data_IF_310178115711
#
_entry.id   IF_310178115711
#
_cell.length_a   1.000
_cell.length_b   1.000
_cell.length_c   1.000
_cell.angle_alpha   90.00
_cell.angle_beta   90.00
_cell.angle_gamma   90.00
#
_symmetry.space_group_name_H-M   'P 1'
#
loop_
_entity.id
_entity.type
_entity.pdbx_description
1 polymer ?
#
# COMPACT_ATOMS: atom_id res chain seq x y z
N UNK A 1 45.18 21.60 -18.31
CA UNK A 1 45.75 21.00 -17.57
C UNK A 1 44.82 19.67 -16.86
N UNK A 2 44.93 19.08 -16.85
CA UNK A 2 44.16 17.40 -16.38
C UNK A 2 45.04 16.58 -15.02
N UNK A 3 44.35 17.08 -14.63
CA UNK A 3 44.97 16.01 -12.93
C UNK A 3 44.32 14.72 -12.94
N UNK A 4 45.01 13.54 -13.39
CA UNK A 4 44.49 12.62 -13.03
C UNK A 4 45.12 11.76 -11.68
N UNK A 5 44.01 11.55 -10.42
CA UNK A 5 44.27 10.57 -9.52
C UNK A 5 44.28 9.25 -9.64
N UNK A 6 45.23 8.65 -9.35
CA UNK A 6 44.87 7.15 -9.32
C UNK A 6 44.85 6.82 -7.69
N UNK A 7 43.69 5.96 -7.62
CA UNK A 7 43.42 5.48 -6.13
C UNK A 7 43.76 3.79 -6.29
N UNK A 8 45.16 3.48 -5.99
CA UNK A 8 44.60 1.88 -5.84
C UNK A 8 44.23 1.44 -4.66
N UNK A 9 43.90 -0.02 -5.03
CA UNK A 9 42.41 -0.91 -4.41
C UNK A 9 43.19 -1.36 -2.85
N UNK A 10 42.12 -2.08 -2.49
CA UNK A 10 42.47 -2.80 -1.23
C UNK A 10 41.07 -4.12 -1.20
N UNK A 11 41.57 -4.90 -1.80
CA UNK A 11 40.71 -6.07 -1.70
C UNK A 11 41.08 -7.13 -0.41
N UNK A 12 39.71 -6.82 0.35
CA UNK A 12 39.59 -7.88 1.86
C UNK A 12 38.63 -9.19 1.30
N UNK A 13 38.99 -10.10 1.21
CA UNK A 13 38.26 -11.77 1.63
C UNK A 13 38.32 -11.46 2.54
N UNK A 14 37.22 -12.29 3.27
CA UNK A 14 36.82 -12.73 4.39
C UNK A 14 35.99 -13.88 3.97
N UNK A 15 36.29 -15.11 4.08
CA UNK A 15 35.69 -16.43 4.21
C UNK A 15 35.24 -16.77 5.41
N UNK A 16 33.95 -17.15 5.78
CA UNK A 16 33.84 -17.79 7.12
C UNK A 16 32.62 -18.58 7.42
N UNK A 17 32.74 -19.66 6.84
CA UNK A 17 31.48 -21.23 6.90
C UNK A 17 31.80 -21.50 8.22
N UNK A 18 30.42 -21.43 9.05
CA UNK A 18 30.34 -22.41 9.93
C UNK A 18 28.88 -23.23 9.99
N UNK A 19 28.95 -24.55 10.06
CA UNK A 19 27.88 -25.40 10.06
C UNK A 19 27.11 -24.91 11.70
N UNK A 20 26.32 -24.89 12.38
CA UNK A 20 25.95 -26.61 13.09
C UNK A 20 24.24 -26.32 13.40
N UNK A 21 23.69 -27.13 13.07
CA UNK A 21 22.39 -27.41 13.40
C UNK A 21 22.10 -28.34 14.92
N UNK A 22 20.94 -27.89 15.36
CA UNK A 22 19.92 -28.57 16.41
C UNK A 22 18.43 -28.25 16.44
N UNK A 23 17.89 -29.47 16.14
CA UNK A 23 16.40 -30.02 16.40
C UNK A 23 16.56 -30.04 17.83
N UNK A 24 15.94 -29.28 18.46
CA UNK A 24 14.96 -29.62 19.57
C UNK A 24 13.52 -29.31 19.60
N UNK A 25 12.88 -30.18 19.62
CA UNK A 25 10.83 -30.76 20.07
C UNK A 25 11.07 -30.34 20.75
N UNK A 26 9.96 -29.69 21.59
CA UNK A 26 9.01 -29.51 22.76
C UNK A 26 7.91 -29.15 23.04
N UNK A 27 7.11 -30.11 23.15
CA UNK A 27 5.50 -29.93 23.05
C UNK A 27 5.50 -29.43 24.85
N UNK A 28 4.53 -28.23 24.70
CA UNK A 28 3.38 -28.01 25.46
C UNK A 28 2.87 -27.18 25.83
N UNK A 29 1.51 -27.79 25.59
CA UNK A 29 0.13 -27.47 25.78
C UNK A 29 -0.35 -26.00 26.87
N UNK A 30 -1.59 -24.97 26.36
CA UNK A 30 -1.84 -24.58 27.76
C UNK A 30 -2.19 -22.90 27.45
N UNK A 31 -2.79 -21.96 27.43
CA UNK A 31 -4.30 -22.26 27.71
C UNK A 31 -5.01 -20.99 26.64
N UNK A 32 -6.50 -21.35 26.28
CA UNK A 32 -6.93 -20.01 25.64
C UNK A 32 -7.20 -19.60 26.68
N UNK A 33 -7.00 -18.37 26.62
CA UNK A 33 -7.51 -17.09 27.17
C UNK A 33 -8.41 -16.17 25.89
N UNK A 34 -9.40 -16.74 26.26
CA UNK A 34 -10.82 -16.07 25.64
C UNK A 34 -10.92 -14.21 25.33
N UNK A 35 -10.21 -13.53 25.29
CA UNK A 35 -10.11 -12.09 24.58
C UNK A 35 -11.41 -12.22 24.11
N UNK A 36 -12.63 -11.43 24.36
CA UNK A 36 -13.82 -11.07 24.01
C UNK A 36 -13.50 -10.13 23.19
N UNK A 37 -13.53 -10.89 21.57
CA UNK A 37 -13.60 -9.73 20.51
C UNK A 37 -15.30 -9.08 20.06
N UNK A 38 -15.07 -7.60 20.79
CA UNK A 38 -15.95 -6.70 20.97
C UNK A 38 -16.14 -6.33 19.49
N UNK A 39 -17.46 -7.32 18.65
CA UNK A 39 -17.97 -7.11 17.52
C UNK A 39 -18.18 -5.88 17.01
N UNK A 40 -17.15 -4.76 16.48
CA UNK A 40 -17.96 -3.65 16.06
C UNK A 40 -18.21 -4.13 14.72
N UNK A 41 -19.75 -4.03 14.30
CA UNK A 41 -19.91 -4.63 13.24
C UNK A 41 -20.19 -3.41 12.06
N UNK A 42 -19.12 -2.86 11.23
CA UNK A 42 -19.07 -1.89 10.61
C UNK A 42 -19.41 -3.10 9.83
N UNK A 43 -21.09 -2.69 8.92
CA UNK A 43 -21.56 -3.17 8.31
C UNK A 43 -21.12 -1.66 6.77
N UNK A 44 -20.18 -2.11 5.96
CA UNK A 44 -20.10 -0.93 5.07
C UNK A 44 -20.59 -1.03 3.87
N UNK A 45 -21.96 -0.31 3.74
CA UNK A 45 -23.23 -1.19 2.80
C UNK A 45 -22.43 -0.05 1.52
N UNK A 46 -21.58 -0.78 0.69
CA UNK A 46 -21.27 0.29 -0.54
C UNK A 46 -22.49 0.54 -1.63
N UNK A 47 -23.16 1.15 -1.45
CA UNK A 47 -24.52 0.93 -2.53
C UNK A 47 -23.50 2.36 -3.38
N UNK A 48 -24.84 2.52 -4.35
CA UNK A 48 -23.74 2.85 -5.75
C UNK A 48 -24.34 4.06 -5.93
N UNK A 49 -25.02 4.61 -5.22
CA UNK A 49 -24.88 6.31 -5.69
C UNK A 49 -23.82 7.23 -4.61
N UNK A 50 -22.68 6.33 -3.93
CA UNK A 50 -21.38 7.21 -4.10
C UNK A 50 -20.91 7.83 -4.92
N UNK A 51 -20.66 7.26 -6.01
CA UNK A 51 -19.94 7.78 -7.55
C UNK A 51 -20.67 8.65 -8.00
N UNK A 52 -21.88 9.16 -7.92
CA UNK A 52 -22.64 10.48 -8.13
C UNK A 52 -21.81 11.58 -7.85
N UNK A 53 -21.28 11.50 -6.15
CA UNK A 53 -20.75 12.88 -5.38
C UNK A 53 -19.38 13.07 -5.58
N UNK A 54 -18.68 12.48 -5.80
CA UNK A 54 -17.22 11.92 -6.48
C UNK A 54 -17.02 13.71 -7.71
N UNK A 55 -15.64 14.07 -7.47
CA UNK A 55 -15.04 14.91 -7.91
C UNK A 55 -15.07 14.61 -9.28
N UNK A 56 -15.89 15.05 -10.42
CA UNK A 56 -15.62 15.20 -12.26
C UNK A 56 -14.38 14.18 -12.48
N UNK A 57 -13.02 14.33 -12.31
CA UNK A 57 -11.46 14.29 -12.45
C UNK A 57 -11.51 12.77 -11.45
N UNK A 58 -12.01 12.28 -10.74
CA UNK A 58 -11.74 11.14 -9.88
C UNK A 58 -12.73 10.05 -10.46
N UNK A 59 -13.98 10.40 -10.70
CA UNK A 59 -15.28 9.92 -11.90
C UNK A 59 -14.67 9.99 -13.32
N UNK A 60 -13.92 10.50 -13.75
CA UNK A 60 -12.81 9.97 -15.53
C UNK A 60 -11.69 9.12 -15.04
N UNK A 61 -11.13 9.09 -14.29
CA UNK A 61 -9.78 8.05 -13.67
C UNK A 61 -10.76 6.75 -13.40
N UNK A 62 -11.39 6.98 -12.14
CA UNK A 62 -12.75 5.52 -12.50
C UNK A 62 -13.12 4.73 -13.43
N UNK A 63 -13.28 5.64 -14.65
CA UNK A 63 -13.98 5.07 -16.20
C UNK A 63 -12.68 4.60 -16.93
N UNK A 64 -11.81 5.20 -16.71
CA UNK A 64 -10.38 5.29 -17.42
C UNK A 64 -9.67 3.24 -16.84
N UNK A 65 -9.67 3.50 -15.60
CA UNK A 65 -9.46 1.92 -14.99
C UNK A 65 -10.61 0.96 -15.57
N UNK A 66 -11.53 1.08 -15.57
CA UNK A 66 -12.34 0.11 -16.72
C UNK A 66 -12.15 -0.17 -18.19
N UNK A 67 -11.33 0.23 -18.97
CA UNK A 67 -10.35 0.46 -19.95
C UNK A 67 -9.08 -0.39 -19.87
N UNK A 68 -8.59 -0.68 -18.73
CA UNK A 68 -7.36 -1.41 -18.40
C UNK A 68 -7.43 -2.85 -18.22
N UNK A 69 -6.59 -3.44 -18.86
CA UNK A 69 -6.39 -5.08 -18.91
C UNK A 69 -6.84 -6.02 -17.07
N UNK A 70 -7.70 -6.95 -17.26
CA UNK A 70 -7.84 -7.33 -15.72
C UNK A 70 -6.58 -7.01 -14.75
N UNK A 71 -5.44 -7.92 -15.27
CA UNK A 71 -4.41 -7.46 -14.32
C UNK A 71 -4.03 -6.11 -13.26
N UNK A 72 -4.51 -5.10 -14.55
CA UNK A 72 -3.64 -3.99 -14.21
C UNK A 72 -4.79 -2.96 -13.36
N UNK A 73 -6.55 -3.54 -13.49
CA UNK A 73 -7.20 -2.87 -13.19
C UNK A 73 -7.34 -3.11 -11.69
N UNK A 74 -7.42 -1.14 -10.98
CA UNK A 74 -7.20 -1.25 -9.79
C UNK A 74 -8.31 -2.18 -9.31
N UNK A 75 -8.46 -2.66 -7.92
CA UNK A 75 -9.41 -3.51 -7.03
C UNK A 75 -10.60 -2.72 -6.44
N UNK A 76 -10.25 -1.32 -5.54
CA UNK A 76 -10.87 -0.60 -5.37
C UNK A 76 -10.17 0.80 -5.26
N UNK A 77 -11.32 1.86 -5.22
CA UNK A 77 -10.98 3.40 -4.47
C UNK A 77 -11.47 3.48 -2.89
N UNK A 78 -10.97 4.10 -1.82
CA UNK A 78 -11.27 4.35 -0.85
C UNK A 78 -10.70 5.57 -0.57
N UNK A 79 -12.26 6.71 0.30
CA UNK A 79 -11.94 8.29 0.35
C UNK A 79 -11.04 8.48 1.83
N UNK A 80 -10.40 8.34 2.18
CA UNK A 80 -9.41 9.07 3.34
C UNK A 80 -9.66 10.27 3.98
N UNK A 81 -9.75 10.97 4.85
CA UNK A 81 -8.94 12.50 5.29
C UNK A 81 -7.81 12.16 5.68
N UNK A 82 -6.74 13.26 4.79
CA UNK A 82 -5.22 12.98 5.44
C UNK A 82 -4.81 14.63 5.50
N UNK A 83 -4.30 14.64 6.77
CA UNK A 83 -3.86 16.25 7.00
C UNK A 83 -4.80 17.25 6.89
N UNK A 84 -6.46 16.76 7.14
CA UNK A 84 -7.41 17.22 7.19
C UNK A 84 -7.98 17.75 5.56
N UNK A 85 -7.40 17.43 4.56
CA UNK A 85 -8.10 17.31 2.98
C UNK A 85 -8.40 15.66 2.81
N UNK A 86 -9.32 15.99 1.64
CA UNK A 86 -9.80 14.39 1.16
C UNK A 86 -9.33 14.30 0.04
N UNK A 87 -8.96 12.89 0.26
CA UNK A 87 -7.58 12.22 -0.77
C UNK A 87 -8.64 11.02 -1.57
N UNK A 88 -8.00 10.22 -2.45
CA UNK A 88 -8.56 9.07 -2.75
C UNK A 88 -7.32 8.13 -2.82
N UNK A 89 -7.36 7.20 -2.27
CA UNK A 89 -6.15 5.92 -2.44
C UNK A 89 -6.82 5.24 -3.46
N UNK A 90 -5.89 4.39 -4.11
CA UNK A 90 -6.40 3.40 -5.50
C UNK A 90 -5.67 2.05 -4.45
N UNK A 91 -6.00 1.00 -4.72
CA UNK A 91 -5.74 -0.11 -4.55
C UNK A 91 -5.36 -0.78 -5.56
N UNK A 92 -4.45 -1.46 -5.74
CA UNK A 92 -3.61 -2.08 -7.45
C UNK A 92 -4.05 -3.66 -6.89
N UNK A 93 -4.37 -4.25 -8.15
CA UNK A 93 -4.19 -6.03 -7.19
C UNK A 93 -3.00 -6.72 -7.44
N UNK A 94 -1.62 -6.03 -7.54
CA UNK A 94 -0.71 -7.06 -7.21
C UNK A 94 0.37 -6.35 -6.98
N UNK A 95 1.40 -7.18 -6.19
CA UNK A 95 2.63 -6.72 -5.30
C UNK A 95 3.25 -5.82 -5.61
N UNK A 96 3.57 -5.59 -6.92
CA UNK A 96 4.63 -5.02 -7.69
C UNK A 96 4.25 -3.60 -8.38
N UNK A 97 2.88 -3.07 -8.05
CA UNK A 97 1.91 -1.77 -8.03
C UNK A 97 2.21 -0.96 -6.79
N UNK A 98 2.32 0.24 -7.66
CA UNK A 98 2.18 1.09 -5.90
C UNK A 98 0.30 1.33 -6.59
N UNK A 99 0.38 1.66 -5.04
CA UNK A 99 -0.92 1.85 -4.54
C UNK A 99 -1.14 3.57 -4.32
N UNK A 100 -1.61 4.14 -5.43
CA UNK A 100 -1.30 5.67 -5.67
C UNK A 100 -2.27 6.77 -4.87
N UNK A 101 -2.05 7.81 -4.58
CA UNK A 101 -2.93 8.73 -3.53
C UNK A 101 -2.80 9.93 -4.68
N UNK A 102 -4.58 10.42 -4.55
CA UNK A 102 -5.06 11.16 -5.33
C UNK A 102 -5.51 12.64 -4.21
N UNK A 103 -5.39 13.86 -4.73
CA UNK A 103 -6.50 14.96 -3.92
C UNK A 103 -7.46 14.95 -4.83
N UNK A 104 -8.66 15.86 -4.69
CA UNK A 104 -10.30 16.33 -5.22
C UNK A 104 -9.56 16.77 -6.54
N UNK A 105 -8.64 17.12 -6.98
CA UNK A 105 -7.87 17.56 -8.40
C UNK A 105 -7.33 16.69 -9.17
N UNK A 106 -7.03 15.50 -8.64
CA UNK A 106 -6.76 14.71 -9.28
C UNK A 106 -5.16 14.28 -9.54
N UNK A 107 -4.39 15.51 -8.40
CA UNK A 107 -2.79 16.04 -8.63
C UNK A 107 -2.82 14.66 -7.52
N UNK A 108 -1.62 14.03 -8.34
CA UNK A 108 -0.71 12.68 -7.69
C UNK A 108 0.20 13.23 -5.91
N UNK A 109 -0.42 12.76 -5.08
CA UNK A 109 0.32 13.14 -3.92
C UNK A 109 1.27 12.44 -3.59
N UNK A 110 1.28 10.85 -3.98
CA UNK A 110 2.16 9.66 -3.65
C UNK A 110 1.84 8.41 -3.16
N UNK A 111 2.46 7.20 -3.05
CA UNK A 111 2.06 5.94 -3.00
C UNK A 111 3.17 5.78 -1.56
N UNK A 112 2.14 5.49 -0.75
CA UNK A 112 2.03 5.21 0.66
C UNK A 112 3.08 3.56 0.67
N UNK A 113 2.53 3.09 0.07
CA UNK A 113 2.94 1.42 0.14
C UNK A 113 2.80 1.00 -1.62
N UNK A 114 3.20 -0.22 -1.53
CA UNK A 114 2.91 -1.26 -3.26
C UNK A 114 4.40 -1.00 -3.48
N UNK A 115 5.11 -1.47 -4.64
CA UNK A 115 5.74 -1.26 -5.55
C UNK A 115 6.78 -2.52 -4.71
N UNK A 116 7.90 -2.54 -5.53
CA UNK A 116 8.76 -3.53 -5.71
C UNK A 116 9.27 -4.28 -3.97
N UNK A 117 9.39 -3.01 -3.36
CA UNK A 117 10.17 -3.27 -1.95
C UNK A 117 8.53 -2.94 -1.14
N UNK A 118 7.58 -2.66 -1.20
CA UNK A 118 6.16 -2.66 -0.20
C UNK A 118 6.09 -1.25 0.30
N UNK A 119 7.33 -0.45 -0.14
CA UNK A 119 7.46 0.85 0.80
C UNK A 119 6.88 2.22 0.04
N UNK A 120 6.20 2.02 -1.07
CA UNK A 120 6.07 3.36 -1.80
C UNK A 120 6.84 4.04 -2.23
N UNK A 121 6.52 5.12 -2.99
CA UNK A 121 7.69 5.80 -3.46
C UNK A 121 8.26 7.24 -2.76
N UNK A 122 8.00 7.44 -1.25
CA UNK A 122 8.76 7.96 0.01
C UNK A 122 8.26 9.26 0.26
N UNK A 123 6.94 9.61 -1.11
CA UNK A 123 6.56 11.08 -0.86
C UNK A 123 5.21 11.41 0.59
N UNK A 124 4.70 10.29 0.07
CA UNK A 124 3.90 10.41 1.54
C UNK A 124 3.77 9.43 2.93
N UNK A 125 5.63 9.27 3.72
CA UNK A 125 5.50 8.15 4.42
C UNK A 125 4.95 8.06 5.42
N UNK A 126 3.97 9.49 5.98
CA UNK A 126 3.19 9.78 7.11
C UNK A 126 1.58 9.24 6.86
N UNK A 127 1.56 8.77 5.50
CA UNK A 127 0.31 8.48 5.03
C UNK A 127 -0.48 7.48 6.10
N UNK A 128 0.16 6.20 6.55
CA UNK A 128 -0.64 5.02 6.87
C UNK A 128 -0.84 5.34 8.69
N UNK A 129 0.10 6.50 9.06
CA UNK A 129 -0.73 6.90 10.74
C UNK A 129 -1.15 8.03 10.68
N UNK A 130 -1.58 9.01 9.96
CA UNK A 130 -2.68 10.28 9.69
C UNK A 130 -3.71 10.29 8.84
N UNK A 131 -3.52 9.34 8.17
CA UNK A 131 -4.85 9.10 7.07
C UNK A 131 -6.22 8.67 7.97
N UNK A 132 -7.09 9.05 7.86
CA UNK A 132 -8.25 7.91 8.65
C UNK A 132 -9.31 7.74 7.21
N UNK A 133 -9.39 6.37 7.68
CA UNK A 133 -10.74 6.22 6.31
C UNK A 133 -11.77 6.97 6.83
N UNK A 134 -12.52 7.25 5.26
CA UNK A 134 -14.01 7.77 5.15
C UNK A 134 -14.80 6.31 4.77
N UNK A 135 -14.27 6.02 3.67
CA UNK A 135 -15.04 5.53 2.60
C UNK A 135 -14.70 4.85 1.75
N UNK A 136 -14.87 3.54 1.61
CA UNK A 136 -14.97 2.34 0.04
C UNK A 136 -16.02 3.71 -0.94
N UNK A 137 -15.52 4.15 -2.23
CA UNK A 137 -16.32 4.96 -3.11
C UNK A 137 -16.24 4.14 -4.20
N UNK A 138 -15.42 2.99 -4.64
CA UNK A 138 -15.89 2.07 -5.61
C UNK A 138 -14.75 0.82 -5.23
N UNK A 139 -15.61 -0.36 -5.68
CA UNK A 139 -14.84 -1.76 -5.86
C UNK A 139 -15.50 -2.33 -7.33
N UNK A 140 -14.03 -3.12 -7.72
CA UNK A 140 -14.27 -4.03 -8.75
C UNK A 140 -14.94 -5.32 -8.52
N UNK A 141 -16.15 -5.47 -9.64
CA UNK A 141 -16.77 -6.57 -9.10
C UNK A 141 -15.74 -8.04 -9.58
N UNK A 142 -15.84 -8.84 -8.52
CA UNK A 142 -15.76 -10.09 -8.83
C UNK A 142 -16.02 -11.18 -10.08
#
# INVERSE_FOLDING_TARGET
MIKLILIPGLIMLSCGSTKSGQTVENKDSVPITTATEKNTKDTLNTTGNDVASLPTCIKNKLDSFKLKEVHERPQKMVEYSYKGKKVYYVVMPCCDFFNEVYDDKCNYLGSPDGGFTGKGDGKIPDFAEQAKLVKTVWEASK
#
